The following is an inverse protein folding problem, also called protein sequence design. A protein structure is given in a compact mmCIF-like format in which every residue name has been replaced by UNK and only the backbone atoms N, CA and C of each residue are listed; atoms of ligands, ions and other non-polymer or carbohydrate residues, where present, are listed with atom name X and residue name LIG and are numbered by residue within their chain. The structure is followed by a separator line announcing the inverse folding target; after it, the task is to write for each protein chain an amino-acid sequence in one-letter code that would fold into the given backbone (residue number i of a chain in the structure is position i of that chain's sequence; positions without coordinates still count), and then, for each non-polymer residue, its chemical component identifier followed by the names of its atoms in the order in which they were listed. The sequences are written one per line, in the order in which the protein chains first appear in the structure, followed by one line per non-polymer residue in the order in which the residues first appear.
data_IF_010100630376
#
_entry.id   IF_010100630376
#
_cell.length_a   1.000
_cell.length_b   1.000
_cell.length_c   1.000
_cell.angle_alpha   90.00
_cell.angle_beta   90.00
_cell.angle_gamma   90.00
#
_symmetry.space_group_name_H-M   'P 1'
#
loop_
_entity.id
_entity.type
_entity.pdbx_description
1 polymer ?
#
# COMPACT_ATOMS: atom_id res chain seq x y z
N UNK A 1 -43.34 25.36 -9.41
CA UNK A 1 -42.14 25.84 -8.40
C UNK A 1 -40.86 25.42 -8.87
N UNK A 2 -39.40 25.53 -9.05
CA UNK A 2 -38.19 25.11 -9.05
C UNK A 2 -37.93 24.71 -7.54
N UNK A 3 -37.76 23.43 -7.40
CA UNK A 3 -36.99 22.80 -6.16
C UNK A 3 -35.73 23.14 -5.61
N UNK A 4 -35.44 24.26 -4.73
CA UNK A 4 -34.24 24.91 -4.91
C UNK A 4 -32.77 23.11 -4.48
N UNK A 5 -32.63 23.43 -5.19
CA UNK A 5 -31.47 22.03 -4.87
C UNK A 5 -30.22 22.84 -3.54
N UNK A 6 -30.31 21.99 -2.69
CA UNK A 6 -29.43 22.43 -1.21
C UNK A 6 -28.36 21.67 -1.66
N UNK A 7 -27.18 22.18 -1.74
CA UNK A 7 -25.84 21.49 -2.17
C UNK A 7 -25.17 21.53 -0.77
N UNK A 8 -24.37 20.65 -0.48
CA UNK A 8 -23.37 20.19 0.98
C UNK A 8 -22.39 21.27 0.21
N UNK A 9 -22.13 22.33 1.18
CA UNK A 9 -20.70 22.54 1.27
C UNK A 9 -19.52 22.35 1.45
N UNK A 10 -19.22 20.92 1.62
CA UNK A 10 -17.88 20.40 1.82
C UNK A 10 -18.02 19.45 0.68
N UNK A 11 -18.96 18.64 0.03
CA UNK A 11 -18.83 17.84 -1.34
C UNK A 11 -19.41 18.44 -2.39
N UNK A 12 -20.27 19.14 -2.57
CA UNK A 12 -20.76 19.65 -3.75
C UNK A 12 -22.07 19.01 -3.80
N UNK A 13 -22.26 17.77 -3.40
CA UNK A 13 -23.61 16.73 -3.16
C UNK A 13 -25.13 17.45 -3.35
N UNK A 14 -25.67 17.09 -3.97
CA UNK A 14 -27.48 17.59 -3.25
C UNK A 14 -27.92 17.05 -2.24
N UNK A 15 -28.05 17.78 -1.50
CA UNK A 15 -28.35 17.61 0.27
C UNK A 15 -29.96 16.95 -0.04
N UNK A 16 -29.75 15.59 1.40
CA UNK A 16 -30.96 15.00 1.29
C UNK A 16 -31.04 14.60 2.64
N UNK A 17 -32.66 14.84 3.22
CA UNK A 17 -32.82 13.82 4.77
C UNK A 17 -33.37 12.98 4.80
N UNK A 18 -33.61 12.11 4.44
CA UNK A 18 -34.24 10.77 3.98
C UNK A 18 -33.96 9.49 4.04
N UNK A 19 -32.48 9.70 3.55
CA UNK A 19 -32.02 8.05 3.29
C UNK A 19 -30.80 8.28 3.89
N UNK A 20 -30.26 7.68 5.35
CA UNK A 20 -28.86 7.71 5.91
C UNK A 20 -27.98 6.81 5.31
N UNK A 21 -28.21 6.07 4.41
CA UNK A 21 -27.59 5.41 3.23
C UNK A 21 -27.16 5.56 1.74
N UNK A 22 -27.47 7.13 1.89
CA UNK A 22 -27.52 7.47 0.87
C UNK A 22 -25.96 8.74 0.55
N UNK A 23 -25.90 8.99 -0.75
CA UNK A 23 -25.02 10.24 -0.75
C UNK A 23 -25.42 11.36 -0.62
N UNK A 24 -25.22 12.39 -0.18
CA UNK A 24 -25.75 13.53 0.62
C UNK A 24 -26.74 13.92 1.73
N UNK A 25 -26.94 12.40 2.81
CA UNK A 25 -27.55 12.44 3.88
C UNK A 25 -27.21 13.48 4.88
N UNK A 26 -27.89 13.74 5.30
CA UNK A 26 -27.93 14.91 6.68
C UNK A 26 -29.08 14.69 7.65
N UNK A 27 -28.59 14.88 8.83
CA UNK A 27 -29.89 14.93 9.60
C UNK A 27 -30.26 15.99 9.83
N UNK A 28 -30.20 17.03 9.53
CA UNK A 28 -30.38 18.66 9.69
C UNK A 28 -31.50 18.99 8.30
N UNK A 29 -32.48 20.18 9.17
CA UNK A 29 -33.50 20.31 8.60
C UNK A 29 -32.72 21.20 7.27
N UNK A 30 -33.61 21.00 5.93
CA UNK A 30 -33.21 21.56 4.72
C UNK A 30 -33.59 23.01 4.73
N UNK A 31 -33.85 23.55 5.75
CA UNK A 31 -34.31 25.19 5.64
C UNK A 31 -33.36 26.59 5.11
N UNK A 32 -33.43 26.17 4.03
CA UNK A 32 -33.39 27.68 3.82
C UNK A 32 -31.88 29.10 3.14
N UNK A 33 -30.86 28.58 4.96
CA UNK A 33 -29.46 29.53 5.68
C UNK A 33 -28.87 28.66 5.97
N UNK A 34 -27.67 28.89 5.58
CA UNK A 34 -26.51 28.41 6.35
C UNK A 34 -25.57 27.50 5.61
N UNK A 35 -24.24 27.21 5.96
CA UNK A 35 -23.42 26.33 4.88
C UNK A 35 -23.73 24.75 5.95
N UNK A 36 -24.64 23.89 5.03
CA UNK A 36 -25.26 22.39 5.59
C UNK A 36 -23.91 21.39 5.01
N UNK A 37 -23.26 20.67 5.97
CA UNK A 37 -22.89 19.49 5.37
C UNK A 37 -23.46 18.07 5.82
N UNK A 38 -22.82 16.84 4.50
CA UNK A 38 -23.78 16.11 4.80
C UNK A 38 -23.08 15.05 5.94
N UNK A 39 -23.82 14.42 6.52
CA UNK A 39 -23.09 13.60 7.34
C UNK A 39 -21.99 12.86 7.20
N UNK A 40 -21.43 12.89 5.93
CA UNK A 40 -20.18 12.28 5.45
C UNK A 40 -18.86 13.21 6.17
N UNK A 41 -19.09 14.77 5.06
CA UNK A 41 -18.57 15.34 5.35
C UNK A 41 -18.27 16.00 6.89
N UNK A 42 -19.15 15.91 7.73
CA UNK A 42 -19.41 16.39 8.63
C UNK A 42 -18.62 15.47 9.69
N UNK A 43 -18.49 14.19 9.33
CA UNK A 43 -17.70 13.06 10.35
C UNK A 43 -16.67 13.27 10.13
N UNK A 44 -16.24 13.59 8.74
CA UNK A 44 -14.83 14.01 8.31
C UNK A 44 -14.06 15.29 8.91
N UNK A 45 -14.71 16.24 8.68
CA UNK A 45 -14.41 17.41 9.57
C UNK A 45 -14.25 17.41 11.46
N UNK A 46 -14.64 16.85 11.85
CA UNK A 46 -14.95 16.34 13.17
C UNK A 46 -14.75 15.66 14.21
N UNK A 47 -14.63 14.23 13.18
CA UNK A 47 -14.08 13.25 13.86
C UNK A 47 -12.95 12.30 13.09
N UNK A 48 -12.48 12.97 11.89
CA UNK A 48 -11.84 12.14 10.93
C UNK A 48 -12.15 11.09 10.47
N UNK A 49 -13.47 10.34 10.31
CA UNK A 49 -14.07 9.02 10.05
C UNK A 49 -13.83 9.03 8.26
N UNK A 50 -13.87 8.14 7.49
CA UNK A 50 -13.70 8.22 5.98
C UNK A 50 -14.71 6.72 6.02
N UNK A 51 -16.01 7.08 5.12
CA UNK A 51 -16.30 5.40 4.34
C UNK A 51 -15.94 5.20 3.48
N UNK A 52 -14.91 4.18 3.04
CA UNK A 52 -14.81 3.53 1.83
C UNK A 52 -16.41 3.60 1.08
N UNK A 53 -16.69 4.64 0.10
CA UNK A 53 -17.53 4.50 -0.71
C UNK A 53 -17.33 4.23 -2.50
N UNK A 54 -17.36 2.82 -2.95
CA UNK A 54 -17.51 2.31 -3.77
C UNK A 54 -16.33 2.17 -5.42
N UNK A 55 -15.98 1.33 -6.17
CA UNK A 55 -14.77 0.63 -7.33
C UNK A 55 -15.68 0.79 -8.21
N UNK A 56 -15.33 2.67 -8.81
CA UNK A 56 -15.10 2.29 -10.35
C UNK A 56 -13.34 2.45 -10.45
N UNK A 57 -12.77 1.84 -11.49
CA UNK A 57 -11.37 2.34 -11.52
C UNK A 57 -11.41 3.89 -12.24
N UNK A 58 -10.81 4.83 -11.13
CA UNK A 58 -9.88 6.02 -11.56
C UNK A 58 -9.58 5.63 -13.15
N UNK A 59 -10.12 6.65 -13.32
CA UNK A 59 -9.04 7.57 -14.85
C UNK A 59 -8.09 8.58 -14.42
N UNK A 60 -6.88 6.95 -13.42
CA UNK A 60 -5.10 7.79 -12.89
C UNK A 60 -5.09 8.83 -13.92
N UNK A 61 -5.10 8.18 -15.14
CA UNK A 61 -3.80 9.21 -16.54
C UNK A 61 -4.77 10.59 -16.26
N UNK A 62 -6.12 10.84 -16.41
CA UNK A 62 -6.87 11.79 -16.30
C UNK A 62 -6.41 12.75 -15.26
N UNK A 63 -6.92 12.03 -14.02
CA UNK A 63 -6.65 12.31 -12.70
C UNK A 63 -5.03 13.40 -12.25
N UNK A 64 -4.34 12.33 -12.80
CA UNK A 64 -2.91 12.97 -12.39
C UNK A 64 -2.37 13.72 -13.42
N UNK A 65 -2.34 13.49 -15.07
CA UNK A 65 -2.23 14.34 -16.09
C UNK A 65 -2.57 16.33 -15.59
N UNK A 66 -3.71 16.40 -14.48
CA UNK A 66 -4.02 17.64 -14.69
C UNK A 66 -3.35 18.17 -13.12
N UNK A 67 -2.64 17.38 -12.18
CA UNK A 67 -2.28 17.22 -10.75
C UNK A 67 -0.79 17.28 -11.22
N UNK A 68 -0.41 17.23 -12.58
CA UNK A 68 1.29 17.87 -12.86
C UNK A 68 1.55 18.99 -13.05
N UNK A 69 0.99 19.58 -13.71
CA UNK A 69 1.37 20.58 -14.76
C UNK A 69 1.97 22.09 -13.59
N UNK A 70 1.79 21.94 -12.77
CA UNK A 70 1.73 23.12 -11.63
C UNK A 70 2.83 22.92 -10.79
N UNK A 71 3.62 21.55 -10.64
CA UNK A 71 5.04 21.63 -10.09
C UNK A 71 4.50 21.32 -8.36
N UNK A 72 3.93 20.78 -7.76
CA UNK A 72 3.27 20.67 -6.96
C UNK A 72 3.90 19.53 -5.61
N UNK A 73 3.90 19.51 -4.34
CA UNK A 73 4.84 18.61 -3.59
C UNK A 73 3.67 17.34 -3.87
N UNK A 74 4.39 15.95 -4.25
CA UNK A 74 3.74 14.84 -3.92
C UNK A 74 4.49 14.24 -2.63
N UNK A 75 3.24 13.94 -1.98
CA UNK A 75 3.81 12.54 -0.94
C UNK A 75 3.22 11.88 -1.20
N UNK A 76 4.68 11.04 -1.60
CA UNK A 76 5.05 9.92 -1.83
C UNK A 76 4.34 8.66 -0.66
N UNK A 77 3.55 8.05 -0.49
CA UNK A 77 3.24 7.19 0.67
C UNK A 77 3.29 5.49 0.28
N UNK A 78 4.24 4.93 0.58
CA UNK A 78 4.99 3.38 0.39
C UNK A 78 4.41 2.72 2.14
N UNK A 79 4.22 1.14 1.18
CA UNK A 79 3.84 0.63 2.61
C UNK A 79 5.67 -0.04 3.03
N UNK A 80 6.26 -0.42 3.90
CA UNK A 80 7.28 -0.99 4.28
C UNK A 80 7.23 -2.37 4.05
N UNK A 81 6.15 -2.79 4.39
CA UNK A 81 6.39 -4.36 4.09
C UNK A 81 6.38 -4.85 2.82
N UNK A 82 4.97 -4.22 2.51
CA UNK A 82 4.50 -4.66 1.07
C UNK A 82 5.18 -3.26 0.07
N UNK A 83 6.63 -3.28 0.34
CA UNK A 83 6.70 -1.92 -1.23
C UNK A 83 7.35 -2.01 -2.38
N UNK A 84 7.42 -3.19 -2.90
CA UNK A 84 7.49 -3.31 -4.39
C UNK A 84 5.76 -3.33 -4.78
N UNK A 85 5.15 -3.66 -4.44
CA UNK A 85 3.83 -3.23 -4.45
C UNK A 85 3.55 -1.87 -4.58
N UNK A 86 4.41 -0.84 -3.69
CA UNK A 86 4.24 0.61 -3.44
C UNK A 86 4.45 1.42 -4.59
N UNK A 87 5.50 0.78 -5.33
CA UNK A 87 5.82 1.37 -6.86
C UNK A 87 5.22 1.07 -7.23
N UNK A 88 4.19 2.49 -8.26
CA UNK A 88 3.54 2.35 -9.03
C UNK A 88 3.88 2.76 -10.37
N UNK A 89 4.36 1.90 -11.31
CA UNK A 89 5.21 2.24 -12.71
C UNK A 89 4.27 3.29 -13.30
N UNK A 90 2.56 3.11 -13.39
CA UNK A 90 1.68 3.67 -14.21
C UNK A 90 2.09 4.82 -13.67
N UNK A 91 2.07 5.38 -12.69
CA UNK A 91 2.07 6.46 -12.17
C UNK A 91 3.11 7.60 -12.29
N UNK A 92 4.57 7.00 -12.48
CA UNK A 92 5.51 7.37 -12.61
C UNK A 92 5.89 8.45 -13.46
N UNK A 93 5.70 8.24 -14.72
CA UNK A 93 6.02 8.74 -16.16
C UNK A 93 5.13 10.20 -15.38
N UNK A 94 3.99 10.58 -14.64
CA UNK A 94 3.49 11.61 -14.77
C UNK A 94 4.06 12.34 -13.33
N UNK A 95 4.59 11.73 -12.25
CA UNK A 95 5.25 12.16 -10.74
C UNK A 95 6.56 13.06 -11.01
N UNK A 96 7.08 12.25 -12.00
CA UNK A 96 8.51 12.29 -11.72
C UNK A 96 9.58 13.71 -11.67
N UNK A 97 8.90 14.39 -12.13
CA UNK A 97 9.48 15.88 -12.43
C UNK A 97 8.66 16.64 -11.81
N UNK A 98 7.72 16.52 -10.49
CA UNK A 98 7.76 17.02 -9.16
C UNK A 98 8.73 16.90 -7.58
N UNK A 99 8.81 18.12 -7.77
CA UNK A 99 9.63 17.75 -6.09
C UNK A 99 8.43 16.44 -5.41
N UNK A 100 9.50 15.59 -4.92
CA UNK A 100 8.77 14.31 -4.18
C UNK A 100 9.33 13.89 -2.46
N UNK A 101 8.28 14.25 -1.59
CA UNK A 101 8.66 13.65 -0.54
C UNK A 101 7.94 12.36 -0.17
N UNK A 102 8.80 10.91 0.02
CA UNK A 102 8.46 9.89 0.36
C UNK A 102 7.76 9.91 1.86
N UNK A 103 6.93 8.72 2.17
CA UNK A 103 6.52 8.54 3.42
C UNK A 103 5.97 7.21 4.01
N UNK A 104 7.28 6.48 4.30
CA UNK A 104 7.51 5.65 3.94
C UNK A 104 6.88 4.95 5.53
N UNK A 105 5.81 4.33 5.55
CA UNK A 105 4.38 4.01 6.01
C UNK A 105 4.84 2.64 6.71
N UNK A 106 3.86 2.41 7.94
CA UNK A 106 3.70 1.05 8.85
C UNK A 106 5.07 0.42 9.28
N UNK A 107 5.84 1.13 9.46
CA UNK A 107 7.07 1.04 10.22
C UNK A 107 6.99 -0.01 11.39
N UNK A 108 5.68 -0.10 12.58
CA UNK A 108 5.61 -0.66 13.26
C UNK A 108 4.98 -2.37 12.93
N UNK A 109 5.32 -2.57 11.97
CA UNK A 109 5.24 -3.99 11.34
C UNK A 109 6.79 -4.59 11.14
N UNK A 110 7.70 -3.57 10.59
CA UNK A 110 9.11 -3.88 10.47
C UNK A 110 9.54 -4.33 12.15
N UNK A 111 10.39 -5.53 11.83
CA UNK A 111 11.19 -5.56 12.94
C UNK A 111 12.01 -4.36 13.66
N UNK A 112 11.69 -4.10 15.27
CA UNK A 112 11.95 -3.34 15.96
C UNK A 112 13.60 -2.81 15.79
N UNK A 113 14.43 -3.87 15.45
CA UNK A 113 15.95 -3.53 15.92
C UNK A 113 16.32 -3.30 14.53
N UNK A 114 15.21 -3.00 13.41
CA UNK A 114 15.54 -2.38 12.44
C UNK A 114 16.03 -0.42 12.36
N UNK A 115 17.22 -0.21 11.77
CA UNK A 115 17.53 0.97 11.69
C UNK A 115 16.97 1.89 10.98
N UNK A 116 16.26 3.17 11.23
CA UNK A 116 15.42 3.65 10.23
C UNK A 116 16.21 4.41 9.31
N UNK A 117 17.34 4.98 9.52
CA UNK A 117 19.06 5.62 8.15
C UNK A 117 18.79 4.42 7.57
N UNK A 118 19.25 2.98 7.77
CA UNK A 118 19.48 1.91 6.58
C UNK A 118 17.96 1.66 5.97
N UNK A 119 16.69 2.01 6.59
CA UNK A 119 15.80 1.83 5.32
C UNK A 119 15.58 3.14 4.70
N UNK A 120 15.88 4.40 5.33
CA UNK A 120 15.71 5.34 3.98
C UNK A 120 16.83 5.13 2.76
N UNK A 121 17.84 4.51 3.45
CA UNK A 121 19.31 4.30 2.18
C UNK A 121 18.57 3.13 1.30
N UNK A 122 18.24 2.11 1.62
CA UNK A 122 17.60 0.79 0.88
C UNK A 122 16.44 1.62 0.08
N UNK A 123 15.59 2.38 0.45
CA UNK A 123 13.86 3.30 0.00
C UNK A 123 15.06 3.94 -0.96
N UNK A 124 15.62 4.49 -1.22
CA UNK A 124 16.23 5.41 -1.89
C UNK A 124 17.04 4.77 -2.90
N UNK A 125 17.83 4.14 -2.60
CA UNK A 125 18.35 3.52 -4.09
C UNK A 125 17.44 2.63 -4.79
N UNK A 126 16.44 1.96 -4.35
CA UNK A 126 15.74 0.97 -4.88
C UNK A 126 14.36 2.16 -5.77
N UNK A 127 14.06 2.88 -5.20
CA UNK A 127 13.67 4.27 -5.77
C UNK A 127 14.09 5.04 -7.10
N UNK A 128 15.42 4.98 -6.74
CA UNK A 128 16.45 5.87 -7.96
C UNK A 128 16.39 5.12 -9.38
N UNK A 129 16.33 3.26 -8.98
CA UNK A 129 16.58 2.08 -10.18
C UNK A 129 15.03 2.84 -10.43
N UNK A 130 14.54 2.84 -9.92
CA UNK A 130 12.88 3.31 -11.00
C UNK A 130 12.72 4.72 -11.66
N UNK A 131 13.83 5.46 -11.15
CA UNK A 131 13.82 6.51 -11.49
C UNK A 131 13.13 7.73 -11.28
N UNK A 132 12.88 7.64 -9.37
CA UNK A 132 11.96 8.12 -8.31
C UNK A 132 13.11 9.10 -7.80
N UNK A 133 13.41 10.21 -7.82
CA UNK A 133 14.57 10.89 -6.72
C UNK A 133 13.95 11.56 -5.60
N UNK A 134 13.67 10.72 -4.50
CA UNK A 134 13.19 11.50 -3.82
C UNK A 134 13.95 12.95 -2.94
N UNK A 135 13.29 13.51 -2.73
CA UNK A 135 13.66 15.22 -1.75
C UNK A 135 13.76 14.84 -0.45
N UNK A 136 13.13 14.10 0.01
CA UNK A 136 12.93 13.35 1.52
C UNK A 136 12.34 11.89 1.28
N UNK A 137 12.49 11.68 2.55
CA UNK A 137 12.10 9.77 2.93
C UNK A 137 12.19 9.47 4.39
N UNK A 138 10.85 9.99 4.46
CA UNK A 138 10.54 9.82 6.39
C UNK A 138 9.64 8.09 6.75
N UNK A 139 10.33 7.58 7.27
CA UNK A 139 9.97 6.70 8.20
C UNK A 139 8.77 6.68 9.19
N UNK A 140 7.64 6.06 9.24
CA UNK A 140 6.48 6.46 10.45
C UNK A 140 5.92 5.66 10.05
N UNK A 141 4.83 5.51 10.92
CA UNK A 141 3.73 4.60 11.73
C UNK A 141 2.44 5.49 11.83
N UNK A 142 1.40 5.96 10.80
CA UNK A 142 0.18 6.33 11.02
C UNK A 142 -0.60 5.47 12.19
N UNK A 143 -0.39 4.47 12.39
CA UNK A 143 -0.92 3.34 13.72
C UNK A 143 -0.73 4.06 14.98
N UNK A 144 0.72 4.05 15.32
CA UNK A 144 1.69 4.52 16.04
C UNK A 144 2.11 5.64 16.32
N UNK A 145 1.70 7.08 15.57
CA UNK A 145 1.62 8.24 15.28
C UNK A 145 3.41 8.56 15.46
N UNK A 146 3.68 7.71 14.69
CA UNK A 146 5.22 8.15 14.42
C UNK A 146 5.88 8.67 13.70
N UNK A 147 6.95 10.24 13.76
CA UNK A 147 7.68 10.97 12.71
C UNK A 147 6.17 11.67 12.08
N UNK A 148 5.28 12.45 12.44
CA UNK A 148 4.27 13.07 12.13
C UNK A 148 4.87 14.21 11.99
N UNK A 149 5.58 14.88 12.73
CA UNK A 149 5.71 16.49 12.81
C UNK A 149 6.80 16.26 11.64
N UNK A 150 8.04 15.50 11.96
CA UNK A 150 8.71 15.20 10.43
C UNK A 150 8.17 15.47 8.99
N UNK A 151 7.11 14.99 8.68
CA UNK A 151 6.48 15.11 7.61
C UNK A 151 5.77 16.36 7.80
N UNK A 152 5.40 16.69 8.40
CA UNK A 152 4.58 18.17 8.64
C UNK A 152 5.71 19.51 8.19
N UNK A 153 6.81 19.34 8.85
CA UNK A 153 7.54 20.69 8.75
C UNK A 153 8.41 19.78 7.33
N UNK A 154 8.74 19.11 7.08
CA UNK A 154 9.27 18.35 5.59
C UNK A 154 8.13 19.37 4.50
N UNK A 155 7.43 18.63 4.41
CA UNK A 155 6.10 19.45 3.27
C UNK A 155 5.86 20.09 3.29
N UNK A 156 6.08 21.43 4.80
CA UNK A 156 6.00 22.50 4.51
C UNK A 156 7.02 23.52 3.85
N UNK A 157 7.91 22.91 3.76
CA UNK A 157 9.09 23.10 3.65
C UNK A 157 9.72 22.95 1.98
N UNK A 158 9.14 21.53 1.73
CA UNK A 158 9.27 21.57 0.15
C UNK A 158 8.17 21.61 -0.66
N UNK A 159 7.09 21.70 -0.36
CA UNK A 159 5.60 22.55 -1.23
C UNK A 159 5.99 23.89 -1.58
N UNK A 160 7.02 25.01 -1.04
CA UNK A 160 6.83 26.07 -1.25
C UNK A 160 5.70 26.96 -2.31
N UNK A 161 4.48 27.03 -0.75
CA UNK A 161 3.43 27.30 -0.66
C UNK A 161 2.44 26.79 -1.72
N UNK A 162 2.63 25.88 -2.62
CA UNK A 162 1.68 25.19 -3.09
C UNK A 162 1.19 23.98 -2.56
N UNK A 163 0.23 23.36 -3.62
CA UNK A 163 -0.84 22.31 -2.45
C UNK A 163 0.19 21.05 -2.38
N UNK A 164 -0.39 20.39 -1.80
CA UNK A 164 0.56 18.85 -1.39
C UNK A 164 -0.53 17.70 -2.40
N UNK A 165 0.00 16.81 -2.84
CA UNK A 165 -0.93 15.71 -3.15
C UNK A 165 -0.37 13.95 -2.33
N UNK A 166 -1.19 13.88 -1.95
CA UNK A 166 -1.16 12.17 -1.38
C UNK A 166 -1.05 11.13 -2.46
N UNK A 167 -0.20 10.74 -3.04
CA UNK A 167 -0.46 9.40 -4.06
C UNK A 167 0.32 8.19 -3.06
N UNK A 168 -0.26 7.26 -3.39
CA UNK A 168 -0.16 5.78 -3.09
C UNK A 168 -0.81 4.71 -3.54
N UNK A 169 -0.05 3.66 -3.58
CA UNK A 169 -1.30 2.35 -3.54
C UNK A 169 -2.59 2.39 -2.39
N UNK A 170 -3.38 1.44 -3.02
CA UNK A 170 -4.95 1.80 -1.90
C UNK A 170 -4.38 1.19 -0.57
N UNK A 171 -3.38 0.30 -0.62
CA UNK A 171 -2.77 -0.77 1.23
C UNK A 171 -2.04 0.38 1.92
N UNK A 172 -1.46 1.11 0.86
CA UNK A 172 -0.34 1.66 1.27
C UNK A 172 -0.67 2.65 3.49
N UNK A 173 -2.27 2.74 3.10
CA UNK A 173 -1.91 3.57 4.50
C UNK A 173 -2.48 5.18 4.19
N UNK A 174 -2.92 5.79 3.07
CA UNK A 174 -3.00 6.74 2.88
C UNK A 174 -4.26 7.62 3.88
N UNK A 175 -5.10 6.88 3.77
CA UNK A 175 -6.17 7.02 5.01
C UNK A 175 -6.14 7.28 6.32
N UNK A 176 -5.55 6.61 6.84
CA UNK A 176 -4.71 6.43 7.98
C UNK A 176 -3.64 7.70 7.90
N UNK A 177 -2.79 7.90 7.44
CA UNK A 177 -2.07 9.19 7.69
C UNK A 177 -3.02 10.27 7.47
N UNK A 178 -3.76 10.23 6.78
CA UNK A 178 -4.33 11.79 6.37
C UNK A 178 -5.27 11.75 7.97
N UNK A 179 -6.20 10.91 8.46
CA UNK A 179 -7.02 10.63 9.54
C UNK A 179 -6.01 11.23 10.76
N UNK A 180 -4.46 10.45 11.22
CA UNK A 180 -3.38 10.85 11.94
C UNK A 180 -2.96 12.69 11.38
N UNK A 181 -2.79 12.79 10.84
CA UNK A 181 -2.92 14.00 10.31
C UNK A 181 -4.18 14.99 11.19
N UNK A 182 -4.86 14.95 10.54
CA UNK A 182 -6.58 15.87 11.03
C UNK A 182 -6.79 15.40 12.37
N UNK A 183 -6.11 14.54 13.44
CA UNK A 183 -6.09 14.16 15.13
C UNK A 183 -5.33 15.60 15.50
N UNK A 184 -3.30 15.21 14.98
CA UNK A 184 -2.43 15.85 15.24
C UNK A 184 -2.32 17.38 15.09
N UNK A 185 -2.86 17.76 13.97
CA UNK A 185 -3.21 19.40 13.14
C UNK A 185 -4.07 19.54 13.41
N UNK A 186 -4.57 20.83 14.17
CA UNK A 186 -5.88 21.36 14.10
C UNK A 186 -6.08 22.29 12.95
N UNK A 187 -6.68 22.57 11.98
CA UNK A 187 -7.24 23.45 10.76
C UNK A 187 -7.30 25.18 11.97
N UNK A 188 -5.83 25.55 11.33
CA UNK A 188 -5.31 27.20 12.23
C UNK A 188 -5.92 28.16 10.71
N UNK A 189 -6.60 27.38 9.47
CA UNK A 189 -6.92 27.91 8.34
C UNK A 189 -8.85 28.39 8.90
N UNK A 190 -9.03 29.44 8.19
CA UNK A 190 -10.66 29.49 8.13
C UNK A 190 -11.45 28.68 7.12
N UNK A 191 -11.00 27.85 6.59
CA UNK A 191 -11.25 26.87 5.50
C UNK A 191 -11.69 25.41 5.71
N UNK A 192 -12.42 24.82 5.65
CA UNK A 192 -13.29 23.50 5.87
C UNK A 192 -13.08 22.50 5.09
N UNK A 193 -12.55 21.39 5.82
CA UNK A 193 -12.45 20.36 4.97
C UNK A 193 -13.47 19.74 3.86
N UNK A 194 -13.34 19.63 2.76
CA UNK A 194 -14.13 19.58 2.14
C UNK A 194 -13.79 18.00 0.83
N UNK A 195 -14.35 17.59 0.58
CA UNK A 195 -14.71 16.47 -0.66
C UNK A 195 -15.33 16.69 -2.07
N UNK A 196 -14.85 17.22 -2.67
CA UNK A 196 -14.96 17.38 -4.16
C UNK A 196 -14.24 17.13 -5.33
N UNK A 197 -15.67 16.09 -6.32
CA UNK A 197 -14.80 15.37 -7.82
C UNK A 197 -13.85 16.53 -7.80
N UNK A 198 -12.93 15.50 -7.97
CA UNK A 198 -11.36 16.10 -8.64
C UNK A 198 -11.79 16.98 -10.19
N UNK A 199 -11.24 18.27 -10.90
CA UNK A 199 -11.64 18.79 -12.01
C UNK A 199 -11.67 18.01 -12.91
N UNK A 200 -12.95 17.66 -13.82
CA UNK A 200 -12.46 16.57 -15.04
C UNK A 200 -12.72 14.94 -14.76
N UNK A 201 -13.21 14.75 -13.78
CA UNK A 201 -13.23 13.59 -13.08
C UNK A 201 -14.32 13.30 -12.02
N UNK A 202 -14.86 11.96 -11.73
CA UNK A 202 -16.14 11.70 -11.02
C UNK A 202 -15.86 11.01 -9.72
N UNK A 203 -14.23 11.37 -9.24
CA UNK A 203 -13.62 10.70 -8.24
C UNK A 203 -13.72 11.62 -7.09
N UNK A 204 -14.23 11.67 -5.94
CA UNK A 204 -14.01 12.39 -4.55
C UNK A 204 -12.75 13.25 -4.06
N UNK A 205 -12.02 13.62 -4.22
CA UNK A 205 -10.61 14.10 -3.32
C UNK A 205 -10.88 14.89 -2.06
N UNK A 206 -10.36 14.61 -1.33
CA UNK A 206 -10.41 14.98 0.01
C UNK A 206 -9.52 16.39 -0.01
N UNK A 207 -9.75 17.33 0.54
CA UNK A 207 -9.22 18.94 0.92
C UNK A 207 -9.00 18.87 2.20
N UNK A 208 -7.75 19.35 2.53
CA UNK A 208 -7.21 19.40 3.92
C UNK A 208 -6.73 20.96 3.96
N UNK A 209 -7.05 21.39 4.41
CA UNK A 209 -6.03 23.02 4.49
C UNK A 209 -4.98 22.81 5.81
N UNK A 210 -3.94 22.87 4.87
CA UNK A 210 -2.32 22.98 5.98
C UNK A 210 -2.03 24.48 6.80
N UNK A 211 -2.67 25.60 5.82
CA UNK A 211 -2.70 26.99 6.44
C UNK A 211 -3.60 27.76 5.20
N UNK A 212 -3.66 28.87 4.96
CA UNK A 212 -4.49 29.99 3.99
C UNK A 212 -3.91 29.62 2.69
N UNK A 213 -2.22 29.25 2.08
CA UNK A 213 -2.22 28.98 1.18
C UNK A 213 -2.01 27.47 0.26
N UNK A 214 -2.45 26.27 1.47
CA UNK A 214 -2.06 25.22 1.23
C UNK A 214 -3.31 23.90 1.74
N UNK A 215 -3.23 23.94 0.47
CA UNK A 215 -4.09 21.78 0.77
C UNK A 215 -3.31 20.92 0.72
N UNK A 216 -3.40 19.90 1.27
CA UNK A 216 -3.36 18.51 1.07
C UNK A 216 -4.56 17.87 0.54
N UNK A 217 -4.56 17.67 -0.63
CA UNK A 217 -5.18 16.68 -2.37
C UNK A 217 -4.95 15.33 -1.56
N UNK A 218 -5.68 14.67 -1.06
CA UNK A 218 -5.94 12.95 -1.30
C UNK A 218 -6.39 12.62 -2.51
N UNK A 219 -5.26 11.63 -3.16
CA UNK A 219 -6.09 10.88 -4.98
C UNK A 219 -6.29 9.58 -4.17
N UNK A 220 -7.07 9.39 -5.07
CA UNK A 220 -7.77 7.91 -5.05
C UNK A 220 -6.57 6.84 -5.03
N UNK A 221 -6.64 5.75 -4.15
CA UNK A 221 -5.30 4.73 -4.04
C UNK A 221 -5.33 4.10 -4.92
N UNK A 222 -4.24 3.91 -6.02
CA UNK A 222 -4.03 2.69 -7.03
C UNK A 222 -4.36 1.63 -6.55
N UNK A 223 -5.01 0.71 -7.68
CA UNK A 223 -5.12 -0.71 -7.26
C UNK A 223 -3.69 -1.00 -7.79
N UNK A 224 -2.97 -2.05 -7.07
CA UNK A 224 -1.83 -3.04 -7.34
C UNK A 224 -1.97 -4.44 -7.89
N UNK A 225 -2.04 -4.76 -9.17
CA UNK A 225 -2.95 -5.51 -9.96
C UNK A 225 -1.55 -7.04 -9.56
N UNK A 226 -0.70 -6.56 -9.73
CA UNK A 226 0.29 -7.61 -9.51
C UNK A 226 0.63 -8.27 -8.00
N UNK A 227 -0.17 -7.58 -7.05
CA UNK A 227 -0.39 -7.87 -5.81
C UNK A 227 -0.98 -9.39 -5.16
N UNK A 228 -0.62 -10.04 -4.77
CA UNK A 228 -1.30 -11.17 -4.18
C UNK A 228 -2.22 -10.72 -3.54
N UNK A 229 -2.67 -9.60 -2.78
CA UNK A 229 -4.01 -8.88 -2.20
C UNK A 229 -4.41 -8.65 -3.20
N UNK A 230 -4.77 -8.52 -4.11
CA UNK A 230 -6.15 -7.98 -5.43
C UNK A 230 -6.10 -9.05 -6.21
N UNK A 231 -6.03 -10.57 -5.88
CA UNK A 231 -6.20 -11.80 -6.69
C UNK A 231 -7.12 -12.95 -5.11
N UNK A 232 -7.09 -12.17 -3.76
CA UNK A 232 -7.44 -12.91 -3.14
C UNK A 232 -8.61 -12.61 -2.26
N UNK A 233 -9.38 -13.33 -1.64
CA UNK A 233 -10.95 -13.26 -0.86
C UNK A 233 -10.54 -12.74 0.25
N UNK A 234 -11.15 -11.50 0.99
CA UNK A 234 -11.30 -11.19 2.29
C UNK A 234 -10.82 -12.14 3.50
N UNK A 235 -11.26 -13.17 3.20
CA UNK A 235 -11.31 -14.29 4.22
C UNK A 235 -9.45 -14.78 4.43
N UNK A 236 -8.54 -14.65 3.17
CA UNK A 236 -7.72 -15.20 2.74
C UNK A 236 -6.59 -14.17 3.23
N UNK A 237 -7.03 -12.87 3.09
CA UNK A 237 -6.19 -11.48 3.59
C UNK A 237 -5.64 -11.46 4.76
N UNK A 238 -6.70 -11.88 5.82
CA UNK A 238 -6.23 -11.81 7.23
C UNK A 238 -5.13 -12.61 7.42
N UNK A 239 -4.53 -13.25 7.23
CA UNK A 239 -3.36 -14.38 7.13
C UNK A 239 -2.40 -13.97 6.26
N UNK A 240 -2.37 -13.01 5.31
CA UNK A 240 -1.41 -12.60 4.65
C UNK A 240 -1.26 -10.72 5.42
N UNK A 241 -2.00 -10.33 5.17
CA UNK A 241 -1.47 -8.98 6.11
C UNK A 241 -1.16 -8.89 7.04
N UNK A 242 0.36 -8.67 7.59
CA UNK A 242 0.34 -8.75 9.19
C UNK A 242 -0.05 -7.26 9.46
N UNK A 243 -0.66 -7.72 11.20
CA UNK A 243 -0.93 -6.70 11.87
C UNK A 243 -0.41 -5.96 12.84
N UNK A 244 0.58 -7.26 13.42
CA UNK A 244 1.43 -6.42 14.59
C UNK A 244 3.32 -6.92 14.08
N UNK A 245 4.34 -6.80 14.83
CA UNK A 245 5.35 -7.05 14.45
C UNK A 245 6.04 -8.20 13.61
N UNK A 246 6.59 -8.24 12.52
CA UNK A 246 6.95 -9.64 11.71
C UNK A 246 8.03 -9.71 12.39
N UNK A 247 7.93 -10.94 12.70
CA UNK A 247 8.93 -11.42 13.44
C UNK A 247 9.74 -13.30 12.29
N UNK A 248 11.02 -12.85 12.16
CA UNK A 248 11.97 -13.41 10.74
C UNK A 248 11.88 -14.89 11.14
N UNK A 249 11.74 -15.96 10.26
CA UNK A 249 12.17 -17.32 10.61
C UNK A 249 12.44 -17.75 9.63
N UNK A 250 13.77 -18.29 10.80
CA UNK A 250 15.41 -19.05 9.51
C UNK A 250 14.87 -20.39 9.40
N UNK A 251 14.80 -21.11 8.08
CA UNK A 251 15.16 -22.61 7.87
C UNK A 251 16.36 -22.52 7.39
N UNK A 252 16.87 -23.66 7.76
CA UNK A 252 18.41 -24.04 6.99
C UNK A 252 17.61 -25.50 5.87
N UNK A 253 17.88 -24.48 4.84
CA UNK A 253 17.86 -25.56 3.38
C UNK A 253 18.82 -25.90 2.66
N UNK A 254 18.84 -27.08 2.18
CA UNK A 254 19.98 -27.51 1.50
C UNK A 254 19.46 -27.62 -0.21
N UNK A 255 19.95 -27.82 -1.13
CA UNK A 255 19.35 -28.04 -2.19
C UNK A 255 18.36 -29.10 -2.41
N UNK A 256 17.10 -29.40 -3.28
CA UNK A 256 16.54 -30.17 -3.23
C UNK A 256 15.38 -30.30 -2.13
N UNK A 257 15.01 -28.89 -1.74
CA UNK A 257 13.61 -28.56 -0.88
C UNK A 257 12.98 -27.31 -1.36
N UNK A 258 11.95 -27.55 -0.73
CA UNK A 258 10.43 -26.85 -1.16
C UNK A 258 10.03 -25.77 0.03
N UNK A 259 9.66 -24.49 0.12
CA UNK A 259 8.74 -23.83 1.08
C UNK A 259 7.58 -23.88 0.60
N UNK A 260 6.62 -24.00 1.28
CA UNK A 260 5.00 -24.00 0.52
C UNK A 260 4.58 -22.73 1.84
N UNK A 261 3.74 -21.88 1.26
CA UNK A 261 3.31 -20.45 2.38
C UNK A 261 2.05 -20.61 1.99
N UNK A 262 1.30 -21.10 2.59
CA UNK A 262 -0.15 -21.21 2.67
C UNK A 262 -0.39 -22.34 1.71
N UNK A 263 -1.25 -22.44 0.66
CA UNK A 263 -1.89 -22.95 -0.19
C UNK A 263 -1.75 -21.84 -1.38
N UNK A 264 -1.10 -20.91 -1.46
CA UNK A 264 -0.97 -19.50 -1.57
C UNK A 264 0.41 -19.65 -2.53
N UNK A 265 1.45 -19.75 -2.24
CA UNK A 265 2.78 -20.07 -2.94
C UNK A 265 3.56 -21.21 -2.68
N UNK A 266 4.99 -21.20 -3.41
CA UNK A 266 6.00 -22.38 -3.29
C UNK A 266 7.27 -21.26 -3.70
N UNK A 267 8.04 -22.09 -2.74
CA UNK A 267 9.79 -21.60 -3.03
C UNK A 267 10.66 -22.62 -3.15
N UNK A 268 11.12 -23.26 -4.53
CA UNK A 268 11.90 -24.13 -4.53
C UNK A 268 13.19 -24.11 -4.61
N UNK A 269 14.04 -24.59 -3.61
CA UNK A 269 15.39 -24.62 -4.00
C UNK A 269 15.96 -25.33 -4.66
N UNK A 270 16.11 -25.16 -6.28
CA UNK A 270 16.76 -25.98 -7.05
C UNK A 270 18.07 -27.01 -7.02
N UNK A 271 18.84 -25.38 -6.70
CA UNK A 271 20.08 -26.34 -6.77
C UNK A 271 21.30 -24.84 -5.54
N UNK A 272 22.23 -25.22 -5.38
CA UNK A 272 23.14 -24.19 -4.32
C UNK A 272 23.79 -25.18 -2.86
N UNK A 273 24.58 -24.75 -2.38
CA UNK A 273 24.94 -25.35 -1.22
C UNK A 273 24.11 -24.54 0.15
N UNK A 274 23.74 -25.36 1.25
CA UNK A 274 23.13 -25.33 2.31
C UNK A 274 23.47 -23.96 2.92
N UNK A 275 21.90 -23.13 3.00
CA UNK A 275 22.03 -21.52 3.99
C UNK A 275 20.78 -21.33 4.75
N UNK A 276 20.50 -20.60 4.54
CA UNK A 276 19.70 -20.04 6.07
C UNK A 276 18.70 -19.04 4.96
N UNK A 277 17.69 -19.35 5.38
CA UNK A 277 16.51 -18.65 4.40
C UNK A 277 15.70 -18.28 5.89
N UNK A 278 15.28 -16.73 5.75
CA UNK A 278 15.39 -15.81 6.80
C UNK A 278 13.69 -15.68 5.77
N UNK A 279 12.79 -16.10 6.31
CA UNK A 279 11.12 -15.37 5.96
C UNK A 279 10.82 -14.56 6.79
N UNK A 280 10.28 -13.05 5.98
CA UNK A 280 9.53 -12.09 6.73
C UNK A 280 8.17 -11.89 6.03
N UNK A 281 7.09 -12.62 6.84
CA UNK A 281 5.78 -12.99 6.35
C UNK A 281 4.95 -12.39 7.53
N UNK A 282 3.29 -12.41 7.39
CA UNK A 282 2.60 -12.44 8.21
C UNK A 282 2.73 -13.75 9.41
N UNK A 283 2.43 -13.62 10.57
CA UNK A 283 2.86 -14.75 11.79
C UNK A 283 1.90 -15.67 11.09
N UNK A 284 0.89 -14.92 11.04
CA UNK A 284 -0.63 -16.14 10.68
C UNK A 284 -0.37 -16.68 9.29
N UNK A 285 0.55 -16.28 8.06
CA UNK A 285 0.95 -17.57 6.89
C UNK A 285 1.64 -18.74 7.61
N UNK A 286 0.71 -19.91 7.60
CA UNK A 286 1.53 -20.89 7.38
C UNK A 286 2.68 -21.28 6.54
N UNK A 287 3.58 -21.92 7.03
CA UNK A 287 4.81 -22.27 6.33
C UNK A 287 5.03 -23.85 6.53
N UNK A 288 5.32 -24.38 5.67
CA UNK A 288 5.77 -25.85 5.19
C UNK A 288 6.74 -26.30 4.33
N UNK A 289 7.56 -26.93 4.81
CA UNK A 289 8.96 -27.81 4.33
C UNK A 289 8.91 -29.17 3.82
N UNK A 290 9.00 -29.11 2.60
CA UNK A 290 9.53 -30.41 1.97
C UNK A 290 10.32 -31.06 0.89
N UNK A 291 10.58 -31.81 0.59
CA UNK A 291 11.79 -32.48 -0.34
C UNK A 291 11.07 -31.68 -1.80
N UNK A 292 11.83 -31.49 -2.59
CA UNK A 292 11.58 -31.10 -4.19
C UNK A 292 10.74 -31.93 -4.66
N UNK A 293 11.15 -33.35 -4.98
CA UNK A 293 10.35 -34.28 -5.24
C UNK A 293 8.93 -34.54 -4.84
N UNK A 294 8.91 -33.88 -4.34
CA UNK A 294 7.36 -34.50 -3.76
C UNK A 294 6.75 -33.14 -3.02
N UNK A 295 7.43 -31.67 -3.66
CA UNK A 295 6.50 -30.87 -3.87
C UNK A 295 5.25 -30.67 -4.07
N UNK A 296 5.10 -30.50 -5.41
CA UNK A 296 3.74 -30.93 -5.93
C UNK A 296 2.67 -31.31 -5.40
N UNK A 297 3.03 -33.15 -5.17
CA UNK A 297 2.25 -33.76 -4.36
C UNK A 297 1.72 -32.95 -3.29
N UNK A 298 2.62 -32.72 -1.87
CA UNK A 298 2.65 -32.07 -1.32
C UNK A 298 1.37 -31.00 -1.31
N UNK A 299 1.58 -30.19 -1.86
CA UNK A 299 1.02 -28.66 -2.52
C UNK A 299 -0.28 -28.97 -2.51
N UNK A 300 -0.54 -30.25 -3.40
CA UNK A 300 -2.10 -30.39 -4.11
C UNK A 300 -2.64 -31.07 -2.54
N UNK A 301 -2.14 -32.07 -2.09
CA UNK A 301 -2.78 -32.84 -0.45
C UNK A 301 -3.13 -31.73 0.26
N UNK A 302 -2.10 -30.43 0.62
CA UNK A 302 -2.74 -29.36 1.75
C UNK A 302 -3.58 -28.58 1.25
N UNK A 303 -3.67 -28.03 0.18
CA UNK A 303 -4.98 -27.49 -0.23
C UNK A 303 -6.20 -28.19 -0.65
N UNK A 304 -6.23 -29.24 -1.07
CA UNK A 304 -7.29 -30.14 -1.55
C UNK A 304 -8.00 -30.43 0.36
N UNK A 305 -6.92 -30.83 1.00
CA UNK A 305 -7.40 -31.45 2.61
C UNK A 305 -8.11 -30.12 3.47
N UNK A 306 -7.70 -29.04 3.07
CA UNK A 306 -7.44 -28.31 4.15
C UNK A 306 -6.84 -27.62 5.13
N UNK A 307 -5.70 -28.30 4.55
CA UNK A 307 -4.28 -28.78 5.77
C UNK A 307 -3.44 -27.57 5.89
N UNK A 308 -3.61 -26.42 5.11
CA UNK A 308 -2.45 -25.70 5.47
C UNK A 308 -3.52 -24.27 5.47
N UNK A 309 -3.01 -22.98 6.06
CA UNK A 309 -3.96 -21.71 6.24
C UNK A 309 -2.80 -20.59 5.50
N UNK A 310 -3.29 -19.74 4.48
CA UNK A 310 -4.63 -19.84 4.12
C UNK A 310 -4.72 -20.49 3.16
N UNK A 311 -5.88 -21.20 2.34
CA UNK A 311 -6.38 -21.68 1.18
C UNK A 311 -7.23 -20.96 0.12
N UNK A 312 -7.08 -20.14 -0.99
CA UNK A 312 -8.23 -20.04 -1.81
C UNK A 312 -8.51 -20.21 -2.67
N UNK A 313 -9.85 -20.38 -2.86
CA UNK A 313 -10.99 -21.00 -4.58
C UNK A 313 -10.22 -21.15 -5.19
N UNK A 314 -9.68 -19.85 -5.38
CA UNK A 314 -8.75 -19.45 -7.16
C UNK A 314 -7.42 -20.37 -7.13
N UNK A 315 -7.10 -20.92 -6.24
CA UNK A 315 -6.09 -21.82 -5.77
C UNK A 315 -5.80 -23.12 -5.83
N UNK A 316 -6.55 -23.88 -7.13
CA UNK A 316 -6.69 -25.45 -6.44
C UNK A 316 -5.61 -26.74 -6.37
N UNK A 317 -4.61 -26.05 -6.85
CA UNK A 317 -3.42 -26.95 -6.75
C UNK A 317 -2.26 -25.93 -7.49
N UNK A 318 -1.15 -26.92 -7.61
CA UNK A 318 0.21 -26.52 -8.32
C UNK A 318 -0.01 -25.81 -10.03
N UNK A 319 -1.19 -26.62 -10.32
CA UNK A 319 -1.46 -26.21 -11.35
C UNK A 319 -2.07 -24.92 -11.82
N UNK A 320 -2.56 -24.06 -10.13
CA UNK A 320 -3.14 -23.07 -10.35
C UNK A 320 -1.16 -21.64 -10.35
N UNK A 321 -0.75 -22.30 -10.30
CA UNK A 321 0.44 -21.48 -9.84
C UNK A 321 1.37 -21.48 -11.70
N UNK A 322 2.26 -20.70 -11.78
CA UNK A 322 2.56 -20.30 -12.75
C UNK A 322 4.64 -20.46 -11.89
N UNK A 323 5.66 -20.46 -12.56
CA UNK A 323 6.30 -20.19 -12.51
C UNK A 323 7.92 -20.58 -12.64
N UNK A 324 7.89 -20.86 -14.35
CA UNK A 324 8.99 -21.12 -14.99
C UNK A 324 9.81 -20.17 -15.19
N UNK A 325 8.57 -19.09 -15.48
CA UNK A 325 9.28 -17.62 -15.59
C UNK A 325 10.13 -17.28 -14.82
N UNK A 326 9.98 -17.74 -13.13
CA UNK A 326 10.37 -17.23 -12.02
C UNK A 326 11.45 -17.99 -11.12
N UNK A 327 12.43 -18.25 -12.30
CA UNK A 327 14.04 -18.91 -11.92
C UNK A 327 15.68 -17.61 -11.84
N UNK A 328 15.49 -17.96 -10.54
CA UNK A 328 16.32 -17.11 -10.17
C UNK A 328 17.98 -17.36 -9.61
N UNK A 329 18.86 -17.29 -10.15
CA UNK A 329 20.70 -17.32 -9.59
C UNK A 329 21.19 -16.43 -9.31
N UNK A 330 21.00 -16.60 -7.58
CA UNK A 330 21.12 -15.93 -6.72
C UNK A 330 22.78 -15.62 -6.58
N UNK A 331 23.07 -13.62 -7.10
CA UNK A 331 24.68 -13.42 -7.27
C UNK A 331 25.65 -14.05 -5.72
N UNK A 332 26.49 -14.30 -5.65
CA UNK A 332 27.50 -14.62 -4.94
C UNK A 332 27.82 -13.26 -3.86
N UNK A 333 27.97 -13.57 -3.09
CA UNK A 333 28.65 -12.44 -1.55
C UNK A 333 27.80 -11.50 -1.35
N UNK A 334 26.35 -11.08 -1.55
CA UNK A 334 24.73 -10.05 -1.13
C UNK A 334 24.33 -11.05 -0.50
N UNK A 335 23.81 -10.32 0.36
CA UNK A 335 22.28 -10.33 1.07
C UNK A 335 21.64 -10.09 0.07
N UNK A 336 20.99 -11.05 -0.53
CA UNK A 336 19.04 -10.49 -1.35
C UNK A 336 18.04 -11.07 -0.59
N UNK A 337 16.79 -10.24 -0.76
CA UNK A 337 15.47 -10.77 -1.06
C UNK A 337 15.08 -11.18 -2.18
N UNK A 338 13.72 -12.23 -2.19
CA UNK A 338 13.12 -12.67 -2.73
C UNK A 338 12.23 -12.16 -2.46
N UNK A 339 11.05 -11.51 -2.93
CA UNK A 339 10.11 -10.89 -2.65
C UNK A 339 9.13 -11.50 -3.63
N UNK A 340 8.11 -11.89 -2.65
CA UNK A 340 6.06 -12.20 -3.20
C UNK A 340 5.48 -10.98 -2.94
N UNK A 341 5.01 -10.36 -4.29
CA UNK A 341 4.16 -9.12 -4.11
C UNK A 341 2.73 -9.25 -3.27
N UNK A 342 2.29 -8.87 -2.13
CA UNK A 342 1.61 -8.73 -1.14
C UNK A 342 1.30 -10.17 -0.32
N UNK A 343 2.44 -10.59 -0.13
CA UNK A 343 3.08 -11.99 0.55
C UNK A 343 4.54 -11.52 1.67
N UNK A 344 4.86 -10.93 1.46
CA UNK A 344 6.66 -10.50 2.29
C UNK A 344 7.42 -11.21 1.19
N UNK A 345 8.80 -11.78 1.98
CA UNK A 345 9.91 -12.15 1.54
C UNK A 345 10.60 -12.95 1.89
N UNK A 346 11.66 -13.76 1.51
CA UNK A 346 12.87 -14.58 1.84
C UNK A 346 14.04 -14.08 1.51
N UNK A 347 14.79 -13.70 3.10
CA UNK A 347 16.38 -13.04 2.79
C UNK A 347 17.15 -14.36 2.82
N UNK A 348 18.01 -14.70 1.67
CA UNK A 348 19.38 -15.09 2.11
C UNK A 348 21.14 -14.74 1.97
N UNK A 349 21.86 -15.25 1.94
CA UNK A 349 23.26 -14.98 1.57
C UNK A 349 23.36 -15.86 0.39
N UNK A 350 23.71 -14.76 -0.59
CA UNK A 350 23.80 -15.42 -2.30
C UNK A 350 25.12 -16.05 -2.03
N UNK A 351 25.21 -17.16 -2.77
CA UNK A 351 26.28 -17.85 -2.76
C UNK A 351 25.87 -18.93 -4.33
N UNK A 352 25.39 -18.50 -4.97
CA UNK A 352 24.91 -19.07 -6.15
C UNK A 352 24.04 -20.08 -6.12
N UNK A 353 22.95 -19.71 -5.62
CA UNK A 353 22.15 -20.76 -5.17
C UNK A 353 20.90 -20.20 -6.83
N UNK A 354 20.08 -21.56 -7.11
CA UNK A 354 19.17 -21.39 -8.23
C UNK A 354 17.60 -21.48 -7.41
N UNK A 355 16.97 -20.49 -7.38
CA UNK A 355 15.56 -20.53 -6.61
C UNK A 355 14.57 -20.06 -7.65
N UNK A 356 13.40 -21.24 -7.68
CA UNK A 356 11.85 -20.86 -8.12
C UNK A 356 10.92 -20.60 -7.36
N UNK A 357 10.66 -19.33 -7.79
CA UNK A 357 9.68 -18.99 -7.33
C UNK A 357 8.07 -19.71 -7.90
N UNK A 358 7.16 -20.28 -7.26
CA UNK A 358 5.86 -20.57 -7.86
C UNK A 358 4.78 -19.68 -7.18
N UNK A 359 3.97 -18.93 -7.97
CA UNK A 359 3.20 -17.97 -7.51
C UNK A 359 1.99 -18.13 -8.75
N UNK A 360 0.55 -17.23 -8.19
CA UNK A 360 -0.65 -17.71 -9.49
C UNK A 360 -0.34 -16.70 -10.59
N UNK A 361 -0.69 -16.45 -11.30
CA UNK A 361 -0.19 -15.84 -12.66
C UNK A 361 -0.38 -14.22 -12.54
N UNK A 362 0.24 -13.56 -13.11
CA UNK A 362 0.22 -12.20 -12.44
C UNK A 362 0.96 -11.48 -11.17
N UNK A 363 0.87 -12.59 -10.18
CA UNK A 363 1.79 -12.43 -9.14
C UNK A 363 3.22 -11.57 -9.65
N UNK A 364 3.67 -10.22 -9.09
CA UNK A 364 4.99 -9.77 -9.47
C UNK A 364 6.40 -10.64 -7.96
N UNK A 365 6.93 -11.38 -8.86
CA UNK A 365 8.49 -11.59 -8.11
C UNK A 365 9.30 -10.92 -8.35
N UNK A 366 10.28 -10.63 -6.89
CA UNK A 366 11.29 -9.94 -7.51
C UNK A 366 12.60 -10.19 -6.64
N UNK A 367 13.61 -10.56 -7.28
CA UNK A 367 15.04 -10.16 -6.67
C UNK A 367 15.46 -9.14 -6.43
N UNK A 368 16.10 -8.48 -5.18
CA UNK A 368 16.35 -7.36 -4.86
C UNK A 368 17.99 -7.78 -4.06
N UNK A 369 18.05 -6.36 -3.50
CA UNK A 369 19.27 -6.01 -2.59
C UNK A 369 18.20 -5.97 -0.84
N UNK A 370 18.84 -6.95 -0.07
CA UNK A 370 18.22 -6.95 1.22
C UNK A 370 17.72 -5.81 1.86
N UNK A 371 16.57 -6.03 2.39
CA UNK A 371 16.24 -4.11 2.75
C UNK A 371 16.89 -4.62 4.47
N UNK A 372 17.00 -5.92 4.77
CA UNK A 372 17.14 -5.99 5.88
C UNK A 372 18.43 -6.83 6.64
#
# INVERSE_FOLDING_TARGET
MAKSIIRCFGCGCELQNHDPLQTGYTPKILDGEGTVLCQRCYRLQHYGELKDDSIAEPDYANIFKNIIARKNLILYAIDLFNFESSIIREVHPYIKDNPILVVANKRDILPKAIDDDKLKEFIYQRLKQEGIIPQGIIVTSAYKNYNFDEIYEAGRALSNKKDIFIIGASSVGKSSIINTFLKNYKNASRNVITTSPYPGTTVATIRIPIDNYRMIIDTPGVLIKDSMQAHLEKAALKYIIPRTEVRPITYQLASKQSLIFGGLARVDIIDGPRAGYTIYASRDLEVQRCKLEKADTTFNNLVSKKKIKPTSHTITGVESLTGDENVYVIPTGKKVDIVISGLGWISVKGNGQTIRVKVPRGILTVIRDAMI
#
